data_IF_194312332823
#
_entry.id   IF_194312332823
#
_cell.length_a   1.000
_cell.length_b   1.000
_cell.length_c   1.000
_cell.angle_alpha   90.00
_cell.angle_beta   90.00
_cell.angle_gamma   90.00
#
_symmetry.space_group_name_H-M   'P 1'
#
loop_
_entity.id
_entity.type
_entity.pdbx_description
1 polymer ?
#
# COMPACT_ATOMS: atom_id res chain seq x y z
N UNK A 1 2.11 3.64 12.93
CA UNK A 1 1.20 3.95 12.10
C UNK A 1 0.80 2.29 11.24
N UNK A 2 -0.06 2.58 10.42
CA UNK A 2 -0.46 1.23 10.27
C UNK A 2 0.10 1.20 8.42
N UNK A 3 0.52 -0.56 7.81
CA UNK A 3 0.17 -0.36 6.37
C UNK A 3 -0.48 -1.63 6.40
N UNK A 4 -1.28 -1.85 5.11
CA UNK A 4 -2.01 -2.72 4.66
C UNK A 4 -1.28 -2.78 3.44
N UNK A 5 -0.91 -4.56 3.13
CA UNK A 5 -0.60 -4.91 1.79
C UNK A 5 -1.46 -5.83 1.37
N UNK A 6 -2.08 -5.75 -0.14
CA UNK A 6 -3.05 -6.37 -0.58
C UNK A 6 -2.96 -6.73 -1.86
N UNK A 7 -2.85 -8.03 -2.26
CA UNK A 7 -2.51 -8.28 -3.68
C UNK A 7 -3.45 -9.63 -3.97
N UNK A 8 -3.70 -9.76 -5.24
CA UNK A 8 -4.97 -10.78 -5.74
C UNK A 8 -3.82 -12.17 -5.34
N UNK A 9 -4.48 -13.37 -5.14
CA UNK A 9 -4.00 -14.61 -4.94
C UNK A 9 -2.43 -15.13 -6.14
N UNK A 10 -2.79 -14.74 -7.11
CA UNK A 10 -1.32 -14.84 -8.09
C UNK A 10 -0.20 -14.22 -7.79
N UNK A 11 -0.79 -13.04 -6.56
CA UNK A 11 0.40 -12.15 -6.70
C UNK A 11 0.74 -11.98 -4.82
N UNK A 12 0.07 -12.79 -4.37
CA UNK A 12 0.23 -12.62 -3.20
C UNK A 12 1.75 -12.82 -2.33
N UNK A 13 3.25 -13.90 -3.19
CA UNK A 13 4.39 -13.88 -2.62
C UNK A 13 5.24 -12.14 -3.31
N UNK A 14 4.53 -11.76 -4.18
CA UNK A 14 4.50 -10.28 -4.23
C UNK A 14 4.41 -9.03 -2.83
N UNK A 15 3.11 -9.21 -3.03
CA UNK A 15 2.76 -8.76 -1.68
C UNK A 15 3.39 -8.63 -0.18
N UNK A 16 3.69 -10.10 0.10
CA UNK A 16 4.47 -10.48 1.08
C UNK A 16 5.86 -10.29 1.63
N UNK A 17 6.73 -10.09 0.00
CA UNK A 17 7.76 -9.51 -0.18
C UNK A 17 7.66 -7.99 0.27
N UNK A 18 6.85 -7.32 -0.33
CA UNK A 18 7.16 -5.78 0.07
C UNK A 18 6.66 -5.19 1.50
N UNK A 19 5.71 -6.14 2.09
CA UNK A 19 5.50 -6.11 3.44
C UNK A 19 6.59 -6.57 4.34
N UNK A 20 7.30 -7.46 4.35
CA UNK A 20 8.92 -8.26 4.66
C UNK A 20 9.41 -6.95 4.31
N UNK A 21 9.60 -6.46 3.48
CA UNK A 21 10.85 -5.05 2.96
C UNK A 21 10.73 -3.58 3.98
N UNK A 22 9.17 -3.71 3.91
CA UNK A 22 8.54 -2.59 4.90
C UNK A 22 9.33 -3.00 6.39
N UNK A 23 8.26 -3.61 6.58
CA UNK A 23 8.90 -4.52 8.58
C UNK A 23 10.45 -4.40 8.45
N UNK A 24 11.02 -4.79 7.54
CA UNK A 24 12.96 -4.72 7.43
C UNK A 24 13.53 -3.32 7.86
N UNK A 25 13.01 -2.45 7.37
CA UNK A 25 13.42 -0.97 6.57
C UNK A 25 12.78 -0.12 7.76
N UNK A 26 11.41 -0.35 7.96
CA UNK A 26 10.68 0.20 8.87
C UNK A 26 10.22 -0.29 10.47
N UNK A 27 11.27 -0.73 11.23
CA UNK A 27 10.33 -1.54 12.01
C UNK A 27 9.67 -1.32 13.44
N UNK A 28 9.29 -0.09 13.53
CA UNK A 28 8.40 0.66 14.36
C UNK A 28 7.06 0.48 13.36
N UNK A 29 6.67 -0.03 12.38
CA UNK A 29 4.80 0.40 11.55
C UNK A 29 4.77 -1.35 11.74
N UNK A 30 3.55 -1.00 12.01
CA UNK A 30 2.94 -2.14 12.04
C UNK A 30 2.29 -2.27 10.45
N UNK A 31 2.70 -3.96 9.98
CA UNK A 31 2.70 -4.12 8.59
C UNK A 31 1.67 -5.65 8.58
N UNK A 32 0.41 -5.35 7.93
CA UNK A 32 -0.49 -6.44 7.80
C UNK A 32 -0.28 -7.08 6.39
N UNK A 33 -1.20 -8.23 5.98
CA UNK A 33 -0.92 -8.56 4.88
C UNK A 33 -2.71 -9.06 4.67
N UNK A 34 -2.85 -8.98 3.52
CA UNK A 34 -4.51 -9.29 3.26
C UNK A 34 -4.56 -9.84 1.39
N UNK A 35 -5.44 -10.48 1.40
CA UNK A 35 -5.98 -10.60 0.03
C UNK A 35 -7.55 -9.70 -0.35
N UNK A 36 -7.27 -9.27 -1.85
CA UNK A 36 -7.51 -8.06 -2.23
C UNK A 36 -9.68 -8.50 -2.40
N UNK A 37 -9.60 -9.91 -2.50
CA UNK A 37 -10.86 -10.35 -2.12
C UNK A 37 -11.64 -9.69 -0.64
N UNK A 38 -10.67 -9.55 0.19
CA UNK A 38 -11.34 -9.22 1.39
C UNK A 38 -10.42 -7.92 2.02
N UNK A 39 -10.12 -7.07 0.98
CA UNK A 39 -9.53 -5.69 1.29
C UNK A 39 -10.33 -4.69 2.49
N UNK A 40 -12.08 -4.23 1.82
CA UNK A 40 -12.50 -3.20 2.19
C UNK A 40 -12.42 -4.26 3.55
N UNK A 41 -12.86 -5.44 4.08
CA UNK A 41 -13.12 -5.88 5.21
C UNK A 41 -11.59 -5.72 6.06
N UNK A 42 -10.63 -6.03 5.68
CA UNK A 42 -9.50 -5.58 6.00
C UNK A 42 -8.75 -4.26 6.09
N UNK A 43 -9.45 -3.40 5.52
CA UNK A 43 -8.82 -1.79 5.81
C UNK A 43 -10.05 -1.33 7.14
N UNK A 44 -11.20 -2.06 7.25
CA UNK A 44 -12.30 -1.71 8.24
C UNK A 44 -12.19 -2.02 9.47
N UNK A 45 -11.02 -3.13 9.57
CA UNK A 45 -10.55 -4.06 11.06
C UNK A 45 -9.44 -3.36 11.39
N UNK A 46 -8.18 -3.03 10.34
CA UNK A 46 -6.75 -2.57 10.43
C UNK A 46 -6.78 -1.08 10.42
N UNK A 47 -7.96 -0.43 9.87
CA UNK A 47 -8.07 1.11 9.78
C UNK A 47 -6.65 1.55 9.58
N UNK A 48 -6.03 0.75 8.36
CA UNK A 48 -4.59 1.34 7.59
C UNK A 48 -4.37 2.68 7.44
N UNK A 49 -3.22 3.21 7.79
CA UNK A 49 -2.86 4.63 7.50
C UNK A 49 -2.21 4.70 5.78
N UNK A 50 -1.61 3.21 5.42
CA UNK A 50 -1.28 3.16 4.40
C UNK A 50 -2.28 1.94 3.73
N UNK A 51 -2.39 2.16 2.37
CA UNK A 51 -2.99 0.75 1.72
C UNK A 51 -1.61 0.68 0.59
N UNK A 52 -0.85 -0.63 0.24
CA UNK A 52 -0.54 -0.89 -0.68
C UNK A 52 -1.08 -2.18 -1.74
N UNK A 53 -2.07 -1.46 -2.45
CA UNK A 53 -2.85 -2.81 -3.38
C UNK A 53 -2.63 -2.92 -4.95
N UNK A 54 -2.92 -3.96 -5.41
CA UNK A 54 -2.97 -3.83 -7.19
C UNK A 54 -4.90 -3.80 -6.91
N UNK A 55 -5.78 -2.93 -6.29
CA UNK A 55 -6.99 -2.42 -6.35
C UNK A 55 -6.76 -0.99 -6.32
N UNK A 56 -7.90 -0.04 -7.24
CA UNK A 56 -7.89 1.56 -7.08
C UNK A 56 -8.48 1.40 -5.71
N UNK A 57 -8.06 2.98 -5.25
CA UNK A 57 -8.13 3.05 -4.11
C UNK A 57 -10.04 3.06 -4.05
N UNK A 58 -10.84 2.61 -2.62
CA UNK A 58 -12.05 2.28 -2.73
C UNK A 58 -12.96 3.82 -1.60
N UNK A 59 -13.89 4.14 -2.36
CA UNK A 59 -14.70 5.40 -1.80
C UNK A 59 -14.74 5.66 -0.27
N UNK A 60 -14.99 3.87 0.29
CA UNK A 60 -14.99 3.57 1.64
C UNK A 60 -13.69 3.82 2.40
N UNK A 61 -12.14 3.59 1.65
CA UNK A 61 -11.15 3.51 2.79
C UNK A 61 -10.70 4.95 2.68
N UNK A 62 -10.91 5.43 4.61
CA UNK A 62 -10.55 6.53 4.87
C UNK A 62 -9.03 6.60 4.94
N UNK A 63 -7.70 5.81 4.31
CA UNK A 63 -6.46 6.07 4.69
C UNK A 63 -5.79 7.62 3.98
N UNK A 64 -4.63 7.51 4.71
CA UNK A 64 -3.46 9.00 4.24
C UNK A 64 -3.53 8.79 3.12
N UNK A 65 -2.92 7.02 2.94
CA UNK A 65 -2.08 7.40 1.78
C UNK A 65 -2.61 5.87 1.18
N UNK A 66 -2.21 6.04 -0.42
CA UNK A 66 -2.72 4.64 -0.85
C UNK A 66 -2.14 4.36 -2.31
N UNK A 67 -1.43 3.09 -2.80
CA UNK A 67 -0.44 3.02 -3.60
C UNK A 67 -1.14 1.67 -4.50
N UNK A 68 -1.68 2.00 -5.62
CA UNK A 68 -2.19 1.10 -6.57
C UNK A 68 -0.96 0.61 -7.49
N UNK A 69 -0.42 -0.36 -7.50
CA UNK A 69 0.38 -1.41 -7.68
C UNK A 69 -0.27 -2.31 -8.82
N UNK A 70 -0.54 -1.74 -10.32
CA UNK A 70 -0.97 -3.55 -11.14
C UNK A 70 -0.52 -4.36 -11.33
N UNK A 71 -0.77 -5.18 -10.91
CA UNK A 71 0.08 -6.89 -11.58
C UNK A 71 0.65 -6.44 -12.85
N UNK A 72 0.62 -5.68 -13.84
CA UNK A 72 1.34 -5.40 -15.13
C UNK A 72 2.15 -4.49 -15.23
N UNK A 73 3.32 -5.05 -15.92
CA UNK A 73 4.43 -3.20 -16.29
C UNK A 73 4.10 -2.65 -16.61
N UNK A 74 3.17 -2.77 -17.94
CA UNK A 74 2.74 -1.91 -18.76
C UNK A 74 1.75 -1.09 -17.91
N UNK A 75 1.05 -0.97 -16.95
CA UNK A 75 0.26 -0.03 -16.51
C UNK A 75 0.58 0.81 -15.42
N UNK A 76 0.39 2.11 -15.47
CA UNK A 76 1.07 3.29 -14.21
C UNK A 76 0.23 3.09 -13.16
N UNK A 77 1.45 2.70 -12.05
CA UNK A 77 1.18 2.70 -10.91
C UNK A 77 0.39 4.24 -10.43
N UNK A 78 -0.57 4.15 -9.51
CA UNK A 78 -1.19 5.77 -9.23
C UNK A 78 -0.73 5.59 -7.33
N UNK A 79 -0.29 6.52 -7.18
CA UNK A 79 0.10 6.59 -5.76
C UNK A 79 -0.36 8.02 -5.05
N UNK A 80 -1.52 8.21 -4.20
CA UNK A 80 -2.18 8.70 -3.80
C UNK A 80 -1.54 9.16 -2.56
N UNK A 81 -1.22 10.56 -1.81
CA UNK A 81 -0.63 10.51 -0.20
C UNK A 81 -1.24 12.04 -0.17
N UNK A 82 -1.72 12.46 1.47
CA UNK A 82 -2.46 13.46 2.03
C UNK A 82 -3.09 14.09 0.78
N UNK A 83 -3.96 13.45 0.10
CA UNK A 83 -5.28 14.25 -0.91
C UNK A 83 -4.54 14.79 -2.24
N UNK A 84 -2.85 14.24 -2.51
CA UNK A 84 -2.22 14.42 -3.63
C UNK A 84 -2.28 12.91 -4.47
N UNK A 85 -2.25 13.24 -5.56
CA UNK A 85 -1.98 12.16 -6.35
C UNK A 85 -1.02 12.46 -7.36
N UNK A 86 0.00 11.01 -7.57
CA UNK A 86 0.82 11.14 -8.42
C UNK A 86 0.48 9.42 -9.70
N UNK A 87 1.62 9.63 -10.51
CA UNK A 87 1.73 8.07 -10.95
C UNK A 87 3.18 7.73 -11.33
N UNK A 88 3.15 6.37 -11.37
CA UNK A 88 4.58 5.92 -11.25
C UNK A 88 4.76 5.00 -12.32
N UNK A 89 5.79 4.76 -13.65
CA UNK A 89 5.61 3.33 -14.10
C UNK A 89 6.58 2.54 -13.42
N UNK A 90 6.01 1.27 -12.76
CA UNK A 90 6.69 0.30 -12.09
C UNK A 90 7.24 0.37 -10.73
N UNK A 91 6.46 1.54 -9.95
CA UNK A 91 7.31 2.01 -8.61
C UNK A 91 8.75 0.81 -7.97
N UNK A 92 9.86 1.33 -8.18
CA UNK A 92 10.77 0.17 -6.83
C UNK A 92 10.44 0.24 -5.87
N UNK A 93 10.72 -0.69 -4.57
CA UNK A 93 10.58 -0.89 -3.38
C UNK A 93 11.33 0.41 -2.82
N UNK A 94 12.33 0.80 -3.20
CA UNK A 94 12.86 2.48 -2.26
C UNK A 94 11.57 3.53 -2.71
N UNK A 95 10.98 3.54 -3.91
CA UNK A 95 9.99 4.58 -3.88
C UNK A 95 8.43 4.35 -3.40
N UNK A 96 7.99 2.64 -3.29
CA UNK A 96 7.00 2.13 -2.32
C UNK A 96 7.88 2.93 -0.81
N UNK A 97 8.65 2.81 -0.31
CA UNK A 97 9.16 3.40 1.09
C UNK A 97 9.22 4.28 1.65
N UNK A 98 9.84 4.96 0.22
CA UNK A 98 8.96 6.75 0.36
C UNK A 98 7.92 7.32 0.46
N UNK A 99 7.00 6.64 -0.09
CA UNK A 99 5.06 6.67 0.03
C UNK A 99 4.98 6.38 1.38
N UNK A 100 5.83 5.43 1.85
CA UNK A 100 5.56 5.07 3.30
C UNK A 100 5.99 6.12 4.19
N UNK A 101 6.90 6.75 3.96
CA UNK A 101 8.14 7.73 5.02
C UNK A 101 7.26 9.18 4.83
N UNK A 102 6.63 9.21 3.60
CA UNK A 102 6.03 10.72 3.12
C UNK A 102 4.85 10.51 4.20
N UNK A 103 4.00 9.17 3.92
CA UNK A 103 2.30 9.31 4.45
C UNK A 103 2.39 9.22 6.32
N UNK A 104 3.65 8.55 6.73
CA UNK A 104 3.98 8.68 8.19
C UNK A 104 4.59 10.72 8.86
N UNK A 105 5.03 11.05 7.73
CA UNK A 105 5.04 12.67 8.62
C UNK A 105 3.96 13.33 8.15
N UNK A 106 3.11 13.25 7.54
CA UNK A 106 1.54 13.48 7.54
C UNK A 106 0.60 13.08 8.44
N UNK A 107 0.73 11.85 9.04
CA UNK A 107 0.18 11.23 9.99
C UNK A 107 0.85 11.12 11.21
N UNK A 108 1.72 12.22 11.70
CA UNK A 108 1.98 12.32 12.81
C UNK A 108 1.52 13.43 13.30
#
# INVERSE_FOLDING_TARGET
>A
MRVLVSFNRHHYAYGDAIARAIGCCRPHLEVSVAGSEGLDAAVSRVRPDVVISDRPKSAFAASAAWVEVPPRPDVVARICVGGRSRTSRNPSLSEMLSVVDEAESISA
#
